data_IF_963484838845
#
_entry.id   IF_963484838845
#
_cell.length_a   1.000
_cell.length_b   1.000
_cell.length_c   1.000
_cell.angle_alpha   90.00
_cell.angle_beta   90.00
_cell.angle_gamma   90.00
#
_symmetry.space_group_name_H-M   'P 1'
#
loop_
_entity.id
_entity.type
_entity.pdbx_description
1 polymer ?
#
# COMPACT_ATOMS: atom_id res chain seq x y z
N UNK A 1 22.61 7.88 17.66
CA UNK A 1 22.37 7.15 16.32
C UNK A 1 22.05 7.59 15.29
N UNK A 2 21.90 7.03 14.33
CA UNK A 2 22.57 6.94 13.00
C UNK A 2 21.61 7.85 12.45
N UNK A 3 20.29 8.19 12.44
CA UNK A 3 19.80 9.06 11.75
C UNK A 3 19.59 10.60 12.35
N UNK A 4 19.64 11.04 13.64
CA UNK A 4 20.25 12.69 13.73
C UNK A 4 21.53 12.68 14.26
N UNK A 5 22.39 11.46 14.56
CA UNK A 5 23.72 11.69 14.58
C UNK A 5 24.02 12.41 15.77
N UNK A 6 23.21 12.17 16.86
CA UNK A 6 23.26 12.63 18.20
C UNK A 6 23.62 11.07 19.12
N UNK A 7 24.16 11.82 20.26
CA UNK A 7 24.53 10.60 21.31
C UNK A 7 23.31 10.57 22.48
N UNK A 8 22.52 9.30 22.77
CA UNK A 8 21.74 9.01 23.66
C UNK A 8 21.93 7.53 24.59
N UNK A 9 21.44 8.32 25.95
CA UNK A 9 21.33 6.77 26.78
C UNK A 9 21.11 5.98 26.10
N UNK A 10 21.57 4.90 27.06
CA UNK A 10 20.86 3.36 26.02
C UNK A 10 19.77 2.80 26.67
N UNK A 11 18.79 3.60 27.19
CA UNK A 11 17.26 3.76 28.00
C UNK A 11 16.54 4.05 26.78
N UNK A 12 17.36 5.25 25.99
CA UNK A 12 16.87 5.63 24.97
C UNK A 12 16.92 5.59 23.49
N UNK A 13 17.85 4.16 22.91
CA UNK A 13 18.35 3.74 22.18
C UNK A 13 17.45 2.16 21.79
N UNK A 14 17.60 1.90 20.75
CA UNK A 14 16.58 0.62 20.22
C UNK A 14 17.32 0.15 19.02
N UNK A 15 17.45 -1.12 19.32
CA UNK A 15 18.63 -2.01 18.39
C UNK A 15 17.47 -2.71 17.61
N UNK A 16 17.22 -2.33 15.89
CA UNK A 16 16.37 -3.09 14.94
C UNK A 16 17.16 -4.57 14.79
N UNK A 17 16.10 -5.85 15.30
CA UNK A 17 16.39 -7.18 15.13
C UNK A 17 17.02 -7.67 13.63
N UNK A 18 17.40 -8.75 13.40
CA UNK A 18 17.84 -8.65 12.28
C UNK A 18 19.24 -8.22 11.55
N UNK A 19 19.21 -6.44 11.53
CA UNK A 19 20.04 -5.92 10.73
C UNK A 19 21.03 -4.93 12.66
N UNK A 20 20.81 -5.69 12.92
CA UNK A 20 21.61 -4.67 14.28
C UNK A 20 21.63 -2.76 14.05
N UNK A 21 21.33 -2.59 13.23
CA UNK A 21 20.62 -1.13 13.17
C UNK A 21 20.58 -0.33 14.61
N UNK A 22 21.26 0.56 15.07
CA UNK A 22 21.12 1.60 16.37
C UNK A 22 20.50 2.90 15.98
N UNK A 23 19.11 2.73 16.73
CA UNK A 23 18.00 3.96 16.17
C UNK A 23 17.84 4.77 17.84
N UNK A 24 17.43 6.07 17.94
CA UNK A 24 16.53 6.31 19.23
C UNK A 24 15.35 6.20 19.09
N UNK A 25 14.90 6.34 20.57
CA UNK A 25 13.60 6.02 20.13
C UNK A 25 12.54 7.02 19.46
N UNK A 26 12.99 8.30 19.65
CA UNK A 26 12.58 9.41 19.15
C UNK A 26 12.24 9.62 17.40
N UNK A 27 13.54 9.33 16.89
CA UNK A 27 13.79 9.28 15.72
C UNK A 27 12.84 8.08 15.14
N UNK A 28 12.78 6.75 15.62
CA UNK A 28 12.19 5.68 15.11
C UNK A 28 10.51 5.69 15.57
N UNK A 29 10.25 7.03 16.19
CA UNK A 29 9.08 7.00 16.75
C UNK A 29 8.20 8.15 15.45
N UNK A 30 9.38 8.60 15.12
CA UNK A 30 8.62 10.09 14.12
C UNK A 30 9.15 9.17 12.85
N UNK A 31 9.68 8.33 12.47
CA UNK A 31 10.32 7.64 11.04
C UNK A 31 8.89 6.57 10.88
N UNK A 32 8.61 5.81 11.88
CA UNK A 32 7.03 4.63 12.18
C UNK A 32 6.13 5.92 11.85
N UNK A 33 6.13 7.03 12.44
CA UNK A 33 4.66 8.17 12.00
C UNK A 33 4.08 8.06 10.70
N UNK A 34 5.53 8.58 10.12
CA UNK A 34 5.72 9.14 8.73
C UNK A 34 5.24 8.10 7.64
N UNK A 35 5.57 6.78 8.30
CA UNK A 35 5.71 5.70 6.94
C UNK A 35 4.25 5.46 7.31
N UNK A 36 3.30 5.01 8.84
CA UNK A 36 2.53 4.71 8.63
C UNK A 36 1.10 5.85 7.91
N UNK A 37 1.61 7.13 8.08
CA UNK A 37 0.19 8.45 7.49
C UNK A 37 0.85 8.14 6.22
N UNK A 38 1.63 7.82 5.21
CA UNK A 38 2.22 7.86 4.05
C UNK A 38 1.55 5.94 3.28
N UNK A 39 0.79 5.71 4.56
CA UNK A 39 0.51 4.01 4.03
C UNK A 39 1.36 3.48 3.80
N UNK A 40 3.03 3.34 3.78
CA UNK A 40 4.44 2.86 3.65
C UNK A 40 4.05 1.46 4.50
N UNK A 41 3.99 -0.03 4.61
CA UNK A 41 3.69 -0.83 4.69
C UNK A 41 4.06 -2.24 3.98
N UNK A 42 5.33 -3.43 4.62
CA UNK A 42 5.82 -3.11 5.62
C UNK A 42 6.60 -1.86 5.75
N UNK A 43 7.36 -1.68 7.33
CA UNK A 43 7.97 -0.34 7.86
C UNK A 43 9.33 -0.99 7.76
N UNK A 44 10.17 -0.62 6.65
CA UNK A 44 11.19 -1.08 6.09
C UNK A 44 12.30 -0.15 7.62
N UNK A 45 13.62 -0.84 7.88
CA UNK A 45 14.83 -0.24 8.78
C UNK A 45 14.97 1.14 7.94
N UNK A 46 15.08 2.55 8.01
CA UNK A 46 15.65 3.12 7.53
C UNK A 46 17.24 3.45 6.96
N UNK A 47 18.20 2.74 7.51
CA UNK A 47 19.46 2.40 7.68
C UNK A 47 19.45 1.71 6.42
N UNK A 48 18.68 0.10 6.81
CA UNK A 48 18.98 -0.72 5.40
C UNK A 48 17.60 -0.16 4.04
N UNK A 49 17.25 0.51 4.25
CA UNK A 49 16.39 1.34 2.94
C UNK A 49 17.59 2.13 2.14
N UNK A 50 18.56 2.66 2.74
CA UNK A 50 19.52 3.32 2.26
C UNK A 50 20.89 2.82 1.42
N UNK A 51 21.00 1.60 2.45
CA UNK A 51 22.24 0.87 2.35
C UNK A 51 22.60 0.24 1.02
N UNK A 52 23.13 0.32 -0.06
CA UNK A 52 23.18 0.03 -1.38
C UNK A 52 24.32 -1.20 -1.03
N UNK A 53 25.09 -1.11 -0.09
CA UNK A 53 26.26 -2.43 0.45
C UNK A 53 25.65 -3.60 0.90
N UNK A 54 24.41 -4.18 0.44
CA UNK A 54 23.65 -5.20 1.29
C UNK A 54 24.29 -6.70 0.92
N UNK A 55 25.57 -6.64 0.35
CA UNK A 55 25.92 -7.90 0.35
C UNK A 55 27.04 -8.20 1.35
N UNK A 56 27.41 -7.32 2.74
CA UNK A 56 28.13 -7.71 3.71
C UNK A 56 28.16 -7.76 4.79
N UNK A 57 26.80 -6.87 5.61
CA UNK A 57 26.49 -6.51 6.68
C UNK A 57 25.06 -6.63 7.59
N UNK A 58 24.08 -6.99 6.98
CA UNK A 58 22.82 -7.20 7.15
C UNK A 58 22.46 -8.87 7.18
N UNK A 59 23.81 -10.06 7.27
CA UNK A 59 23.64 -11.47 7.22
C UNK A 59 23.80 -12.08 8.77
N UNK A 60 23.55 -11.09 9.84
CA UNK A 60 24.02 -11.70 11.39
C UNK A 60 22.72 -12.93 11.59
N UNK A 61 23.30 -14.06 11.79
CA UNK A 61 22.59 -15.33 11.68
C UNK A 61 21.89 -15.49 12.95
N UNK A 62 20.77 -14.62 13.50
CA UNK A 62 20.09 -15.45 14.59
C UNK A 62 18.86 -16.21 14.48
N UNK A 63 19.06 -17.00 14.67
CA UNK A 63 18.06 -18.17 14.62
C UNK A 63 16.98 -19.26 13.19
N UNK A 64 17.25 -19.88 13.20
CA UNK A 64 16.57 -20.74 11.79
C UNK A 64 15.19 -20.48 11.61
N UNK A 65 14.58 -20.54 12.73
CA UNK A 65 13.04 -20.74 13.41
C UNK A 65 11.83 -19.17 12.70
N UNK A 66 12.94 -18.29 12.59
CA UNK A 66 11.79 -17.17 11.80
C UNK A 66 12.11 -16.82 9.92
N UNK A 67 12.34 -17.71 9.45
CA UNK A 67 13.20 -17.80 8.31
C UNK A 67 12.38 -17.83 6.91
N UNK A 68 11.50 -18.75 7.24
CA UNK A 68 10.44 -18.71 5.98
C UNK A 68 9.81 -18.16 5.21
N UNK A 69 9.44 -16.56 5.62
CA UNK A 69 9.18 -15.93 4.73
C UNK A 69 9.64 -14.77 3.95
N UNK A 70 10.84 -14.43 4.55
CA UNK A 70 11.76 -13.59 4.12
C UNK A 70 13.48 -13.63 3.18
N UNK A 71 13.52 -14.92 2.53
CA UNK A 71 14.66 -14.68 1.45
C UNK A 71 14.65 -14.55 0.71
N UNK A 72 13.21 -14.16 -0.16
CA UNK A 72 12.92 -13.65 -1.36
C UNK A 72 13.29 -11.64 -1.49
N UNK A 73 13.24 -11.23 0.18
CA UNK A 73 13.20 -9.86 -0.69
C UNK A 73 14.60 -9.00 0.33
N UNK A 74 15.14 -9.99 1.36
CA UNK A 74 16.56 -9.23 1.74
C UNK A 74 15.78 -7.58 2.35
N UNK A 75 15.47 -7.61 3.01
CA UNK A 75 15.04 -6.52 3.95
C UNK A 75 14.44 -6.32 5.02
N UNK A 76 15.56 -5.65 6.08
CA UNK A 76 14.97 -6.09 7.46
C UNK A 76 13.69 -4.65 8.00
N UNK A 77 13.10 -5.24 8.25
CA UNK A 77 11.14 -4.44 9.02
C UNK A 77 11.74 -4.26 10.20
N UNK A 78 11.07 -2.88 10.73
CA UNK A 78 10.69 -2.85 11.99
C UNK A 78 10.10 -3.48 12.02
N UNK A 79 9.97 -4.37 13.55
CA UNK A 79 8.50 -4.94 13.88
C UNK A 79 6.94 -4.28 14.82
N UNK A 80 6.52 -4.91 14.88
CA UNK A 80 5.36 -4.36 15.47
C UNK A 80 5.77 -4.25 17.16
N UNK A 81 6.51 -5.19 17.70
CA UNK A 81 6.88 -5.16 18.68
C UNK A 81 7.89 -3.65 19.69
N UNK A 82 8.19 -3.29 18.16
CA UNK A 82 9.04 -2.06 18.57
C UNK A 82 7.76 -0.97 18.65
N UNK A 83 7.05 -0.88 17.34
CA UNK A 83 6.02 -0.30 17.11
C UNK A 83 5.06 -0.05 18.59
N UNK A 84 4.49 -0.71 19.25
CA UNK A 84 3.77 -0.92 20.14
C UNK A 84 4.38 0.08 21.71
N UNK A 85 5.34 0.34 21.60
CA UNK A 85 6.06 0.74 22.55
C UNK A 85 6.27 2.42 22.30
N UNK A 86 6.21 2.36 21.15
CA UNK A 86 6.70 3.77 20.89
C UNK A 86 5.25 4.74 20.23
N UNK A 87 4.44 4.88 19.40
CA UNK A 87 3.31 5.41 18.93
C UNK A 87 2.32 5.12 19.51
N UNK A 88 1.62 6.17 19.51
CA UNK A 88 -0.28 6.09 19.97
C UNK A 88 -0.99 4.86 19.76
N UNK A 89 -2.05 4.60 20.33
CA UNK A 89 -2.95 3.41 19.65
C UNK A 89 -3.50 3.91 18.40
N UNK A 90 -3.63 4.96 17.85
CA UNK A 90 -4.47 5.06 16.43
C UNK A 90 -3.46 5.10 15.91
N UNK A 91 -2.17 5.05 15.61
CA UNK A 91 -1.08 4.55 14.79
C UNK A 91 -0.69 2.98 14.90
N UNK A 92 -1.16 2.36 15.74
CA UNK A 92 -1.36 1.18 15.70
C UNK A 92 -2.48 0.33 15.16
N UNK A 93 -3.76 1.06 15.21
CA UNK A 93 -4.71 0.77 14.61
C UNK A 93 -4.47 1.20 12.90
N UNK A 94 -3.81 1.95 12.83
CA UNK A 94 -3.34 2.04 11.26
C UNK A 94 -2.30 0.57 10.72
N UNK A 95 -1.56 0.60 11.77
CA UNK A 95 -0.12 -0.52 11.68
C UNK A 95 -1.47 -1.87 10.88
N UNK A 96 -2.28 -2.18 11.77
CA UNK A 96 -3.01 -3.19 11.78
C UNK A 96 -3.96 -3.14 10.48
N UNK A 97 -4.26 -2.13 10.31
CA UNK A 97 -5.00 -2.29 9.01
C UNK A 97 -4.14 -2.06 7.75
N UNK A 98 -3.13 -1.18 7.79
CA UNK A 98 -2.15 -1.75 6.54
C UNK A 98 -2.08 -3.21 6.67
N UNK A 99 -1.67 -3.75 7.50
CA UNK A 99 -0.90 -5.30 7.75
C UNK A 99 -2.42 -6.36 6.90
N UNK A 100 -3.10 -6.10 7.47
CA UNK A 100 -4.48 -7.21 7.26
C UNK A 100 -4.78 -6.01 5.29
N UNK A 101 -4.24 -5.08 4.82
CA UNK A 101 -4.03 -4.52 3.51
C UNK A 101 -3.30 -5.61 2.82
N UNK A 102 -2.30 -5.88 3.15
CA UNK A 102 -1.33 -6.16 2.17
C UNK A 102 -2.25 -7.96 1.44
N UNK A 103 -3.18 -8.47 2.41
CA UNK A 103 -3.32 -10.01 1.62
C UNK A 103 -4.72 -9.81 1.56
N UNK A 104 -5.80 -8.85 2.27
CA UNK A 104 -7.13 -8.78 1.81
C UNK A 104 -7.70 -7.41 1.62
N UNK A 105 -8.85 -6.73 1.20
CA UNK A 105 -9.21 -5.66 0.53
C UNK A 105 -10.95 -5.91 2.19
N UNK A 106 -11.21 -4.55 2.23
CA UNK A 106 -12.16 -4.80 3.06
C UNK A 106 -13.56 -3.88 2.12
N UNK A 107 -14.39 -4.50 1.82
CA UNK A 107 -15.35 -4.53 1.11
C UNK A 107 -16.54 -4.26 1.38
N UNK A 108 -17.30 -3.05 1.51
CA UNK A 108 -18.79 -2.67 2.08
C UNK A 108 -19.86 -3.10 0.64
N UNK A 109 -20.60 -3.73 1.75
CA UNK A 109 -22.03 -3.89 0.48
C UNK A 109 -22.85 -2.81 0.94
N UNK A 110 -23.52 -1.96 -0.35
CA UNK A 110 -24.50 -0.82 0.01
C UNK A 110 -25.99 -1.60 -0.17
N UNK A 111 -26.41 -3.02 0.13
CA UNK A 111 -27.43 -3.64 0.36
C UNK A 111 -27.60 -4.06 1.45
N UNK A 112 -26.83 -4.50 2.29
CA UNK A 112 -26.91 -5.07 3.49
C UNK A 112 -25.99 -3.88 4.68
N UNK A 113 -25.32 -3.33 4.38
CA UNK A 113 -24.16 -2.00 4.58
C UNK A 113 -23.69 -2.69 5.62
N UNK A 114 -22.77 -3.80 5.29
CA UNK A 114 -21.96 -4.24 6.35
C UNK A 114 -20.72 -4.81 5.40
N UNK A 115 -19.76 -4.96 6.21
CA UNK A 115 -17.99 -5.34 5.86
C UNK A 115 -17.77 -6.45 5.64
N UNK A 116 -17.07 -6.66 5.06
CA UNK A 116 -15.60 -8.45 5.02
C UNK A 116 -15.35 -8.19 4.48
N UNK A 117 -13.86 -9.02 4.65
CA UNK A 117 -12.88 -8.77 3.98
C UNK A 117 -12.88 -10.09 3.04
N UNK A 118 -12.06 -9.63 2.22
CA UNK A 118 -11.66 -10.72 0.87
C UNK A 118 -10.64 -10.84 0.31
N UNK A 119 -9.87 -11.74 -0.25
CA UNK A 119 -8.85 -11.85 -0.54
C UNK A 119 -8.40 -10.56 -1.64
N UNK A 120 -7.38 -10.41 -1.48
CA UNK A 120 -6.68 -9.15 -2.38
C UNK A 120 -6.47 -9.90 -4.01
N UNK A 121 -5.90 -10.96 -3.82
CA UNK A 121 -5.86 -11.31 -5.52
C UNK A 121 -7.02 -11.48 -5.89
N UNK A 122 -7.71 -12.06 -5.33
CA UNK A 122 -9.30 -12.42 -5.84
C UNK A 122 -9.98 -11.48 -6.01
N UNK A 123 -9.80 -10.06 -5.21
CA UNK A 123 -10.78 -9.02 -5.64
C UNK A 123 -9.88 -8.24 -6.63
N UNK A 124 -8.54 -8.22 -6.86
CA UNK A 124 -7.87 -7.83 -7.86
C UNK A 124 -8.25 -7.93 -9.18
N UNK A 125 -8.89 -9.40 -9.37
CA UNK A 125 -9.01 -10.16 -10.82
C UNK A 125 -10.15 -10.09 -11.06
N UNK A 126 -10.95 -9.77 -9.51
CA UNK A 126 -12.59 -9.89 -9.71
C UNK A 126 -12.90 -8.56 -10.95
N UNK A 127 -14.29 -8.92 -11.63
CA UNK A 127 -15.25 -8.27 -12.60
C UNK A 127 -16.42 -7.88 -11.86
N UNK A 128 -17.29 -8.48 -11.04
CA UNK A 128 -18.33 -8.76 -10.26
C UNK A 128 -17.85 -8.77 -8.67
N UNK A 129 -18.07 -8.39 -7.59
CA UNK A 129 -17.98 -8.20 -6.32
C UNK A 129 -19.07 -8.76 -6.09
N UNK A 130 -19.44 -10.20 -5.32
CA UNK A 130 -20.45 -10.69 -4.33
C UNK A 130 -20.29 -10.04 -3.02
N UNK A 131 -21.67 -10.07 -2.38
CA UNK A 131 -21.18 -9.56 -0.66
C UNK A 131 -20.50 -10.56 0.02
N UNK A 132 -19.48 -10.04 0.54
CA UNK A 132 -18.40 -10.70 1.27
C UNK A 132 -19.45 -11.79 2.25
N UNK A 133 -20.20 -11.33 2.83
CA UNK A 133 -21.09 -12.10 4.07
C UNK A 133 -22.22 -13.07 3.41
N UNK A 134 -22.39 -13.04 2.23
CA UNK A 134 -23.74 -13.65 1.24
C UNK A 134 -24.23 -14.50 1.61
N UNK A 135 -23.17 -15.49 1.95
CA UNK A 135 -22.90 -17.15 1.62
C UNK A 135 -22.97 -17.58 3.64
N UNK A 136 -22.89 -16.55 4.44
CA UNK A 136 -23.21 -17.07 5.90
C UNK A 136 -24.49 -17.44 5.76
N UNK A 137 -24.28 -18.79 6.35
CA UNK A 137 -25.91 -18.95 6.91
C UNK A 137 -26.17 -19.51 8.19
N UNK A 138 -27.72 -19.22 8.22
CA UNK A 138 -28.95 -19.31 9.15
C UNK A 138 -28.88 -19.40 10.60
N UNK A 139 -27.56 -18.83 11.62
CA UNK A 139 -27.60 -19.31 12.71
C UNK A 139 -27.81 -17.63 13.71
N UNK A 140 -27.81 -16.40 13.17
CA UNK A 140 -28.03 -14.75 13.48
C UNK A 140 -28.77 -14.35 12.80
N UNK A 141 -29.94 -14.70 12.33
CA UNK A 141 -30.99 -13.61 11.95
C UNK A 141 -30.98 -12.52 11.20
N UNK A 142 -29.73 -12.76 10.50
CA UNK A 142 -29.32 -11.79 9.15
C UNK A 142 -29.73 -12.28 8.32
N UNK A 143 -30.50 -11.80 7.20
CA UNK A 143 -30.99 -11.95 6.03
C UNK A 143 -29.67 -12.13 5.19
N UNK A 144 -29.68 -13.40 4.42
CA UNK A 144 -28.90 -14.17 3.27
C UNK A 144 -28.87 -12.92 2.19
N UNK A 145 -27.57 -12.56 2.15
CA UNK A 145 -27.54 -11.34 1.07
C UNK A 145 -27.14 -11.67 -0.18
N UNK A 146 -27.42 -11.83 -1.44
CA UNK A 146 -27.24 -12.17 -2.21
C UNK A 146 -26.72 -11.03 -3.68
N UNK A 147 -26.01 -10.23 -3.06
CA UNK A 147 -26.35 -8.37 -3.35
C UNK A 147 -24.69 -8.89 -4.44
N UNK A 148 -25.04 -8.18 -5.79
CA UNK A 148 -23.49 -8.61 -6.72
C UNK A 148 -23.05 -7.19 -7.50
N UNK A 149 -22.50 -6.36 -7.28
CA UNK A 149 -22.39 -5.16 -8.07
C UNK A 149 -20.95 -5.51 -9.22
N UNK A 150 -21.00 -4.56 -10.13
CA UNK A 150 -19.76 -4.62 -10.98
C UNK A 150 -18.81 -3.51 -10.16
N UNK A 151 -17.38 -4.26 -10.41
CA UNK A 151 -16.41 -3.52 -9.19
C UNK A 151 -15.83 -2.12 -10.02
N UNK A 152 -16.79 -1.70 -11.34
CA UNK A 152 -16.09 -0.56 -12.06
C UNK A 152 -16.95 0.69 -11.61
N UNK A 153 -18.27 0.51 -11.76
CA UNK A 153 -19.38 1.21 -12.66
C UNK A 153 -20.29 1.09 -10.55
N UNK A 154 -19.79 0.17 -10.12
CA UNK A 154 -20.39 0.29 -8.28
C UNK A 154 -22.22 -0.25 -8.86
N UNK A 155 -22.66 -0.30 -9.83
CA UNK A 155 -24.02 -0.91 -10.08
C UNK A 155 -24.42 -2.02 -9.97
N UNK A 156 -25.49 -2.63 -9.52
CA UNK A 156 -26.09 -4.03 -9.13
C UNK A 156 -26.24 -4.80 -10.29
N UNK A 157 -25.99 -5.99 -10.07
CA UNK A 157 -25.65 -6.92 -11.17
C UNK A 157 -26.66 -8.16 -11.30
N UNK A 158 -28.11 -8.29 -11.99
CA UNK A 158 -28.59 -9.54 -11.79
C UNK A 158 -27.86 -10.42 -12.35
N UNK A 159 -27.63 -11.86 -11.41
CA UNK A 159 -28.07 -12.96 -12.13
C UNK A 159 -29.03 -13.70 -12.33
N UNK A 160 -29.03 -13.95 -13.81
CA UNK A 160 -30.68 -14.97 -14.05
C UNK A 160 -29.78 -16.08 -15.03
N UNK A 161 -29.98 -17.59 -14.12
CA UNK A 161 -29.99 -18.72 -14.73
C UNK A 161 -28.50 -18.99 -14.42
N UNK A 162 -27.65 -18.56 -13.63
CA UNK A 162 -26.41 -18.36 -12.97
C UNK A 162 -25.24 -17.69 -13.76
N UNK A 163 -26.21 -16.85 -14.45
CA UNK A 163 -25.21 -16.19 -15.55
C UNK A 163 -25.08 -14.37 -15.19
N UNK A 164 -23.80 -13.80 -14.59
CA UNK A 164 -24.22 -12.39 -15.00
C UNK A 164 -24.32 -11.83 -16.06
N UNK A 165 -25.39 -10.76 -16.29
CA UNK A 165 -25.55 -10.55 -17.26
C UNK A 165 -24.45 -9.12 -17.31
N UNK A 166 -24.20 -9.23 -18.61
CA UNK A 166 -22.95 -8.01 -19.05
C UNK A 166 -24.10 -6.55 -19.36
N UNK A 167 -23.48 -4.95 -18.80
CA UNK A 167 -24.10 -4.31 -18.57
C UNK A 167 -23.28 -2.87 -19.42
N UNK A 168 -23.59 -2.11 -20.17
CA UNK A 168 -22.56 -0.98 -20.19
C UNK A 168 -22.39 -0.19 -19.20
N UNK A 169 -21.20 -0.12 -18.47
CA UNK A 169 -20.35 1.11 -17.59
C UNK A 169 -20.74 2.30 -18.17
N UNK A 170 -22.12 2.46 -18.25
CA UNK A 170 -21.97 4.01 -18.40
C UNK A 170 -21.77 5.16 -17.65
N UNK A 171 -21.64 4.89 -16.16
CA UNK A 171 -21.34 6.02 -14.94
C UNK A 171 -19.64 5.79 -15.34
N UNK A 172 -18.77 4.72 -15.48
CA UNK A 172 -17.39 5.17 -15.85
C UNK A 172 -16.63 6.38 -16.93
N UNK A 173 -17.76 6.55 -17.73
CA UNK A 173 -17.33 7.78 -18.87
C UNK A 173 -17.81 9.10 -17.80
N UNK A 174 -18.70 9.03 -17.22
CA UNK A 174 -18.74 10.34 -16.17
C UNK A 174 -17.48 10.74 -15.34
N UNK A 175 -16.96 9.74 -14.90
CA UNK A 175 -15.43 9.27 -13.92
C UNK A 175 -14.49 9.55 -14.64
N UNK A 176 -14.71 9.02 -16.14
CA UNK A 176 -13.04 9.00 -16.71
C UNK A 176 -13.32 10.94 -17.28
N UNK A 177 -14.76 11.08 -17.80
CA UNK A 177 -14.44 12.32 -18.43
C UNK A 177 -14.18 13.51 -17.27
N UNK A 178 -14.73 13.31 -15.94
CA UNK A 178 -14.03 14.06 -14.66
C UNK A 178 -12.01 13.90 -14.51
N UNK A 179 -11.84 12.88 -14.63
CA UNK A 179 -10.91 12.84 -13.92
C UNK A 179 -9.82 12.80 -15.29
N UNK A 180 -9.93 13.16 -16.63
CA UNK A 180 -9.68 13.73 -17.93
C UNK A 180 -9.48 15.50 -17.57
N UNK A 181 -10.88 15.39 -17.46
CA UNK A 181 -11.08 17.40 -17.26
C UNK A 181 -9.92 17.64 -16.16
N UNK A 182 -9.65 16.70 -15.25
CA UNK A 182 -9.32 17.07 -13.82
C UNK A 182 -7.88 16.83 -13.91
N UNK A 183 -7.53 15.79 -14.61
CA UNK A 183 -5.77 15.24 -14.91
C UNK A 183 -5.73 14.16 -13.86
N UNK A 184 -6.41 13.56 -13.58
CA UNK A 184 -6.24 12.30 -12.71
C UNK A 184 -5.84 11.05 -12.86
N UNK A 185 -5.05 10.80 -12.46
CA UNK A 185 -4.48 8.98 -13.21
C UNK A 185 -4.91 8.48 -12.00
N UNK A 186 -5.66 6.67 -12.49
CA UNK A 186 -5.45 5.62 -11.56
C UNK A 186 -4.10 4.77 -11.71
N UNK A 187 -3.90 4.81 -10.31
CA UNK A 187 -3.16 4.16 -9.77
C UNK A 187 -2.72 2.88 -11.15
N UNK A 188 -1.68 2.16 -11.30
CA UNK A 188 -1.96 1.16 -12.48
C UNK A 188 -1.93 -0.50 -11.86
N UNK A 189 -1.54 -0.20 -10.20
CA UNK A 189 -1.37 -1.83 -9.78
C UNK A 189 -3.09 -1.68 -9.11
N UNK A 190 -3.49 -0.82 -8.50
CA UNK A 190 -5.14 -1.11 -7.84
C UNK A 190 -6.06 -0.52 -8.81
N UNK A 191 -5.82 0.35 -8.98
CA UNK A 191 -7.26 1.41 -10.61
C UNK A 191 -7.87 2.43 -9.51
N UNK A 192 -7.31 3.14 -8.21
CA UNK A 192 -7.01 3.96 -7.18
C UNK A 192 -6.50 5.29 -8.12
N UNK A 193 -8.16 5.99 -8.06
CA UNK A 193 -7.80 7.14 -9.06
C UNK A 193 -6.99 8.23 -7.68
N UNK A 194 -6.27 8.52 -8.04
CA UNK A 194 -4.77 9.76 -7.67
C UNK A 194 -5.38 11.37 -8.52
N UNK A 195 -5.60 12.18 -7.99
CA UNK A 195 -5.02 13.22 -7.67
C UNK A 195 -3.74 13.66 -7.05
N UNK A 196 -3.03 14.79 -8.12
CA UNK A 196 -1.94 15.04 -7.60
C UNK A 196 -1.65 16.76 -7.58
N UNK A 197 -1.42 17.44 -6.43
CA UNK A 197 -1.43 19.07 -6.84
C UNK A 197 0.03 19.62 -7.77
N UNK A 198 1.08 19.37 -7.23
CA UNK A 198 2.28 19.71 -8.09
C UNK A 198 3.77 18.94 -7.44
N UNK A 199 4.64 19.13 -8.34
CA UNK A 199 5.78 18.86 -7.89
C UNK A 199 6.32 17.46 -8.55
N UNK A 200 6.77 16.09 -8.11
CA UNK A 200 7.68 14.92 -8.59
C UNK A 200 6.15 14.28 -9.42
N UNK A 201 6.38 13.81 -10.77
CA UNK A 201 5.65 13.14 -11.34
C UNK A 201 5.62 11.23 -10.78
N UNK A 202 7.07 10.91 -10.05
CA UNK A 202 6.93 9.97 -9.80
C UNK A 202 5.77 9.27 -8.58
N UNK A 203 4.80 8.69 -8.50
CA UNK A 203 3.82 8.94 -7.34
C UNK A 203 3.83 7.43 -6.87
N UNK A 204 4.06 6.95 -5.63
CA UNK A 204 3.79 5.85 -4.55
C UNK A 204 2.34 5.66 -4.75
N UNK A 205 1.66 4.62 -4.91
CA UNK A 205 0.63 4.81 -4.36
C UNK A 205 0.08 4.45 -3.07
N UNK A 206 -1.11 4.71 -2.11
CA UNK A 206 -0.89 5.27 -0.82
C UNK A 206 -1.80 3.76 -0.90
N UNK A 207 -2.47 3.20 -1.58
CA UNK A 207 -3.56 1.84 -1.37
C UNK A 207 -3.06 1.00 -0.68
N UNK A 208 -3.17 0.92 1.00
CA UNK A 208 -2.76 -0.49 2.10
C UNK A 208 -2.71 -2.17 0.35
N UNK A 209 -0.92 -2.50 0.56
CA UNK A 209 -0.78 -3.69 -0.10
C UNK A 209 -0.62 -3.25 -1.74
N UNK A 210 -0.92 -2.37 -2.00
CA UNK A 210 -0.41 -1.80 -3.88
C UNK A 210 1.09 -1.65 -3.71
N UNK A 211 1.55 -0.58 -3.51
CA UNK A 211 3.49 -0.60 -3.88
C UNK A 211 3.47 -0.38 -5.04
N UNK A 212 2.65 0.13 -5.65
CA UNK A 212 2.74 0.58 -7.08
C UNK A 212 3.53 1.74 -6.97
N UNK A 213 4.55 1.82 -7.80
CA UNK A 213 5.50 3.23 -8.06
C UNK A 213 5.05 3.63 -9.63
N UNK A 214 4.05 4.74 -10.13
CA UNK A 214 4.04 5.03 -11.31
C UNK A 214 4.10 6.29 -11.75
N UNK A 215 4.33 6.83 -13.00
CA UNK A 215 4.34 8.01 -13.47
C UNK A 215 3.04 8.88 -13.60
N UNK A 216 2.43 9.89 -12.93
CA UNK A 216 1.83 10.25 -13.17
C UNK A 216 1.24 11.31 -14.34
N UNK A 217 2.39 11.40 -15.57
CA UNK A 217 2.19 12.35 -16.26
C UNK A 217 1.48 11.30 -17.56
N UNK A 218 2.00 9.84 -17.88
CA UNK A 218 1.91 8.90 -18.83
C UNK A 218 1.04 7.93 -18.35
N UNK A 219 0.76 8.12 -16.96
CA UNK A 219 0.20 6.66 -16.21
C UNK A 219 1.07 5.17 -16.20
N UNK A 220 2.15 5.57 -16.87
CA UNK A 220 2.79 3.53 -17.06
C UNK A 220 3.43 3.43 -15.51
N UNK A 221 3.24 2.16 -15.02
CA UNK A 221 3.74 1.29 -14.36
C UNK A 221 5.71 1.50 -14.03
N UNK A 222 6.16 2.19 -13.11
CA UNK A 222 7.55 1.98 -13.12
C UNK A 222 7.65 1.04 -12.36
N UNK A 223 7.46 0.91 -11.44
CA UNK A 223 7.91 -0.12 -10.37
C UNK A 223 6.56 -1.19 -9.37
N UNK A 224 6.37 -2.13 -8.84
CA UNK A 224 5.82 -2.67 -7.58
C UNK A 224 6.46 -2.83 -6.82
N UNK A 225 6.99 -2.22 -5.55
CA UNK A 225 8.55 -2.69 -5.07
C UNK A 225 8.48 -2.20 -3.97
N UNK A 226 8.98 -2.50 -2.78
CA UNK A 226 9.22 -1.80 -1.83
C UNK A 226 11.08 -1.20 -1.90
N UNK A 227 11.44 -1.47 -2.61
CA UNK A 227 12.95 -1.99 -2.49
C UNK A 227 13.40 -0.41 -3.13
N UNK A 228 13.97 0.51 -2.16
CA UNK A 228 14.49 2.03 -3.20
C UNK A 228 15.34 1.37 -4.05
N UNK A 229 16.13 0.69 -4.16
CA UNK A 229 17.72 0.54 -5.64
C UNK A 229 16.41 0.04 -6.68
N UNK A 230 15.47 -0.85 -6.32
CA UNK A 230 15.05 -0.66 -7.69
C UNK A 230 14.16 0.13 -8.05
N UNK A 231 13.26 0.96 -7.24
CA UNK A 231 12.23 1.53 -7.45
C UNK A 231 13.10 2.94 -8.26
N UNK A 232 14.01 3.41 -7.65
CA UNK A 232 14.91 4.52 -8.17
C UNK A 232 15.67 4.00 -9.59
N UNK A 233 16.25 2.94 -9.54
CA UNK A 233 16.59 2.65 -10.79
C UNK A 233 15.72 2.46 -12.01
N UNK A 234 14.76 1.74 -11.46
CA UNK A 234 12.80 1.51 -12.53
C UNK A 234 13.25 3.12 -13.19
N UNK A 235 12.64 3.94 -12.08
CA UNK A 235 12.25 5.61 -12.12
C UNK A 235 13.16 6.49 -12.69
N UNK A 236 14.84 6.07 -12.75
CA UNK A 236 15.78 6.65 -13.59
C UNK A 236 15.84 6.52 -14.43
N UNK A 237 15.29 5.23 -15.37
CA UNK A 237 15.31 4.78 -16.86
C UNK A 237 14.09 5.03 -17.31
N UNK A 238 12.88 5.14 -16.47
CA UNK A 238 11.83 5.61 -17.03
C UNK A 238 11.68 7.55 -17.03
N UNK A 239 12.53 8.28 -16.06
CA UNK A 239 12.48 9.52 -16.63
C UNK A 239 13.43 10.02 -17.79
N UNK A 240 14.24 9.24 -17.99
CA UNK A 240 15.33 9.43 -19.22
C UNK A 240 14.41 9.69 -20.82
N UNK A 241 12.83 9.68 -20.53
CA UNK A 241 12.32 9.70 -21.49
C UNK A 241 10.66 10.46 -21.51
N UNK A 242 10.73 11.03 -20.16
CA UNK A 242 9.45 11.69 -19.41
C UNK A 242 9.99 12.50 -18.87
N UNK A 243 8.82 13.55 -18.33
CA UNK A 243 8.84 14.99 -17.22
C UNK A 243 9.21 14.34 -15.61
N UNK A 244 10.27 14.35 -14.94
CA UNK A 244 10.15 14.17 -13.58
C UNK A 244 9.19 14.92 -12.88
N UNK A 245 9.49 16.13 -12.91
CA UNK A 245 9.30 17.15 -11.82
C UNK A 245 8.20 18.23 -13.34
N UNK A 246 7.32 18.77 -12.74
CA UNK A 246 6.23 19.70 -13.38
C UNK A 246 7.62 20.40 -14.05
N UNK A 247 7.29 21.25 -15.14
CA UNK A 247 7.62 22.75 -15.54
C UNK A 247 7.48 23.99 -14.82
N UNK A 248 9.05 24.54 -14.35
CA UNK A 248 9.16 25.78 -13.19
C UNK A 248 7.87 26.44 -14.14
N UNK A 249 6.92 27.20 -13.28
CA UNK A 249 5.81 28.04 -14.16
C UNK A 249 6.86 28.97 -13.47
N UNK A 250 7.70 29.37 -14.44
CA UNK A 250 7.85 31.04 -14.32
C UNK A 250 7.19 31.72 -14.17
N UNK A 251 6.84 32.50 -12.91
CA UNK A 251 6.34 33.49 -12.12
C UNK A 251 6.90 34.70 -12.72
N UNK A 252 5.77 34.81 -13.59
CA UNK A 252 5.48 36.40 -14.48
C UNK A 252 4.95 37.37 -13.31
#
# INVERSE_FOLDING_TARGET
CTLCSDTHPSSNIITIPGCLHVLCKSCTKTYLISKLDEGRFPVICPICQVDDLYEQHCTSPLSPSFFELNELMGMVVIGRDIAVGLVDKAHIEKWDALEVGQVSVEIKCDKCNRSGLVDRQEYLSAQFIHCPLGRLSSNTGSSECSNVWCKLCLKPISIIDGVTQDHSCDGSLELEALAKARGWKPCPGCGMMIDRIVGCNHIACQSPGCNTHFCYVCGKMIAQSFLKSDISAKADEHFKSCDKFDALIDAE
#
